data_IF_077856397812
#
_entry.id   IF_077856397812
#
_cell.length_a   1.000
_cell.length_b   1.000
_cell.length_c   1.000
_cell.angle_alpha   90.00
_cell.angle_beta   90.00
_cell.angle_gamma   90.00
#
_symmetry.space_group_name_H-M   'P 1'
#
loop_
_entity.id
_entity.type
_entity.pdbx_description
1 polymer ?
#
# COMPACT_ATOMS: atom_id res chain seq x y z
N UNK A 1 13.44 -29.82 4.04
CA UNK A 1 13.44 -29.06 2.90
C UNK A 1 12.49 -27.69 3.27
N UNK A 2 13.93 -26.84 1.90
CA UNK A 2 13.55 -25.18 2.48
C UNK A 2 12.40 -25.07 2.43
N UNK A 3 11.40 -24.35 2.91
CA UNK A 3 9.72 -23.87 2.58
C UNK A 3 9.79 -22.93 1.48
N UNK A 4 10.83 -22.58 0.74
CA UNK A 4 10.88 -21.43 -0.27
C UNK A 4 10.97 -22.41 -1.66
N UNK A 5 10.85 -23.59 -1.62
CA UNK A 5 10.73 -24.52 -2.93
C UNK A 5 9.34 -24.69 -3.51
N UNK A 6 8.29 -24.53 -3.15
CA UNK A 6 7.14 -25.16 -3.76
C UNK A 6 6.56 -24.45 -4.45
N UNK A 7 5.71 -24.27 -5.63
CA UNK A 7 5.43 -24.13 -7.04
C UNK A 7 4.63 -22.47 -6.29
N UNK A 8 3.90 -22.63 -4.44
CA UNK A 8 3.55 -21.55 -4.18
C UNK A 8 3.98 -20.46 -4.05
N UNK A 9 5.70 -20.34 -3.94
CA UNK A 9 6.76 -19.09 -3.44
C UNK A 9 6.70 -18.88 -4.60
N UNK A 10 6.95 -18.56 -6.32
CA UNK A 10 7.03 -17.90 -6.83
C UNK A 10 5.30 -17.52 -7.58
N UNK A 11 4.27 -18.38 -7.30
CA UNK A 11 2.57 -17.90 -8.11
C UNK A 11 2.88 -16.35 -6.87
N UNK A 12 2.84 -16.76 -5.28
CA UNK A 12 2.85 -15.70 -4.14
C UNK A 12 3.49 -14.09 -4.95
N UNK A 13 4.84 -14.29 -5.09
CA UNK A 13 5.24 -13.16 -5.71
C UNK A 13 4.44 -12.58 -6.66
N UNK A 14 4.49 -13.72 -8.04
CA UNK A 14 3.87 -12.98 -9.40
C UNK A 14 2.56 -12.81 -9.07
N UNK A 15 1.19 -13.04 -8.39
CA UNK A 15 0.57 -12.68 -7.76
C UNK A 15 0.30 -11.09 -7.02
N UNK A 16 1.29 -11.07 -6.01
CA UNK A 16 1.94 -9.81 -5.79
C UNK A 16 2.20 -8.83 -6.37
N UNK A 17 3.06 -9.16 -7.52
CA UNK A 17 3.45 -8.14 -8.61
C UNK A 17 2.23 -7.44 -9.56
N UNK A 18 1.34 -8.52 -9.88
CA UNK A 18 0.21 -8.51 -10.52
C UNK A 18 -0.41 -7.45 -9.65
N UNK A 19 -1.11 -7.71 -8.19
CA UNK A 19 -1.69 -6.63 -7.45
C UNK A 19 -1.23 -5.41 -7.74
N UNK A 20 -0.09 -5.42 -7.55
CA UNK A 20 0.51 -4.08 -7.58
C UNK A 20 0.89 -2.78 -8.82
N UNK A 21 0.41 -3.67 -10.18
CA UNK A 21 0.11 -3.24 -11.14
C UNK A 21 -1.33 -2.92 -11.53
N UNK A 22 -1.86 -3.59 -11.06
CA UNK A 22 -3.33 -3.29 -10.88
C UNK A 22 -3.76 -2.01 -9.82
N UNK A 23 -3.41 -2.09 -8.93
CA UNK A 23 -3.00 -0.77 -7.76
C UNK A 23 -2.84 0.51 -8.99
N UNK A 24 -1.71 0.45 -9.28
CA UNK A 24 -1.28 1.88 -10.34
C UNK A 24 -1.95 2.35 -11.29
N UNK A 25 -2.49 0.85 -12.03
CA UNK A 25 -3.17 1.20 -13.09
C UNK A 25 -4.52 2.08 -12.71
N UNK A 26 -5.30 0.79 -11.58
CA UNK A 26 -6.49 1.25 -11.55
C UNK A 26 -6.43 2.93 -10.66
N UNK A 27 -5.50 3.24 -9.89
CA UNK A 27 -5.50 4.79 -9.52
C UNK A 27 -5.54 5.61 -10.59
N UNK A 28 -4.52 5.62 -11.71
CA UNK A 28 -4.70 6.34 -12.36
C UNK A 28 -5.80 6.60 -13.54
N UNK A 29 -6.37 5.32 -13.79
CA UNK A 29 -8.33 5.55 -13.75
C UNK A 29 -9.08 6.14 -13.00
N UNK A 30 -8.59 5.94 -11.92
CA UNK A 30 -9.59 6.44 -10.97
C UNK A 30 -9.36 8.11 -10.79
N UNK A 31 -8.30 8.40 -10.95
CA UNK A 31 -7.70 9.98 -11.35
C UNK A 31 -8.29 10.28 -12.54
N UNK A 32 -8.59 9.97 -13.78
CA UNK A 32 -8.87 10.32 -14.98
C UNK A 32 -10.92 10.25 -14.51
N UNK A 33 -11.65 9.38 -14.07
CA UNK A 33 -12.32 9.30 -13.78
C UNK A 33 -13.12 10.39 -13.30
N UNK A 34 -12.29 10.55 -11.75
CA UNK A 34 -12.69 11.59 -11.20
C UNK A 34 -12.28 13.09 -11.21
N UNK A 35 -11.56 13.23 -12.44
CA UNK A 35 -11.08 14.84 -13.18
C UNK A 35 -9.85 15.06 -12.29
N UNK A 36 -9.17 14.46 -11.68
CA UNK A 36 -8.32 14.72 -10.59
C UNK A 36 -7.31 15.23 -11.37
N UNK A 37 -6.61 16.62 -11.42
CA UNK A 37 -5.21 17.31 -11.47
C UNK A 37 -4.30 17.02 -10.71
N UNK A 38 -4.21 15.78 -10.99
CA UNK A 38 -2.77 14.97 -10.33
C UNK A 38 -1.63 15.06 -11.12
N UNK A 39 -0.65 16.27 -10.46
CA UNK A 39 0.72 16.38 -10.55
C UNK A 39 1.80 15.37 -10.38
N UNK A 40 2.87 15.60 -10.64
CA UNK A 40 4.24 14.77 -9.98
C UNK A 40 4.01 14.91 -8.45
N UNK A 41 3.84 15.72 -7.84
CA UNK A 41 4.36 16.07 -6.70
C UNK A 41 2.86 15.50 -5.81
N UNK A 42 1.37 15.09 -6.34
CA UNK A 42 0.23 14.62 -5.80
C UNK A 42 0.51 13.06 -6.04
N UNK A 43 0.52 12.62 -7.19
CA UNK A 43 1.54 11.26 -7.45
C UNK A 43 2.63 10.37 -6.63
N UNK A 44 3.45 11.22 -6.39
CA UNK A 44 4.70 11.23 -5.37
C UNK A 44 4.06 10.82 -4.19
N UNK A 45 3.25 11.51 -3.53
CA UNK A 45 2.66 11.60 -2.38
C UNK A 45 1.81 10.61 -2.08
N UNK A 46 0.86 10.10 -3.15
CA UNK A 46 -0.19 9.32 -3.22
C UNK A 46 0.59 7.69 -3.56
N UNK A 47 1.83 7.53 -4.18
CA UNK A 47 2.93 6.65 -4.28
C UNK A 47 3.51 6.13 -3.01
N UNK A 48 4.02 7.28 -2.49
CA UNK A 48 4.48 7.30 -1.03
C UNK A 48 3.89 6.88 0.40
N UNK A 49 2.51 7.53 -0.07
CA UNK A 49 2.30 7.06 1.05
C UNK A 49 1.57 5.19 0.89
N UNK A 50 1.41 4.65 -0.03
CA UNK A 50 1.40 3.36 -0.82
C UNK A 50 2.04 2.49 -0.75
N UNK A 51 3.15 3.16 -0.73
CA UNK A 51 4.63 2.09 -0.62
C UNK A 51 4.83 2.18 0.79
N UNK A 52 4.84 3.25 1.90
CA UNK A 52 4.35 3.17 3.46
C UNK A 52 3.69 2.39 3.68
N UNK A 53 2.57 2.23 2.84
CA UNK A 53 1.37 1.43 3.56
C UNK A 53 1.94 -0.37 3.48
N UNK A 54 2.51 -0.76 2.25
CA UNK A 54 2.71 -1.89 1.85
C UNK A 54 3.79 -2.30 2.91
N UNK A 55 5.06 -1.49 3.44
CA UNK A 55 5.98 -1.67 4.38
C UNK A 55 5.35 -1.90 5.48
N UNK A 56 4.75 -1.13 5.78
CA UNK A 56 3.96 -1.66 7.19
C UNK A 56 2.92 -3.11 6.82
N UNK A 57 2.36 -3.35 6.23
CA UNK A 57 1.96 -4.40 6.16
C UNK A 57 2.92 -6.16 6.29
N UNK A 58 4.03 -5.82 5.09
CA UNK A 58 4.96 -6.47 4.92
C UNK A 58 5.91 -6.52 6.00
N UNK A 59 6.50 -5.34 6.85
CA UNK A 59 6.71 -6.05 8.13
C UNK A 59 5.84 -6.37 9.08
N UNK A 60 5.07 -5.93 9.45
CA UNK A 60 3.79 -6.64 9.72
C UNK A 60 3.78 -8.45 10.41
N UNK A 61 3.75 -8.70 8.74
CA UNK A 61 4.11 -9.92 8.59
C UNK A 61 5.13 -10.76 8.60
N UNK A 62 6.12 -10.09 8.83
CA UNK A 62 7.71 -10.72 9.18
C UNK A 62 7.54 -10.77 10.45
N UNK A 63 7.02 -9.60 11.33
CA UNK A 63 6.99 -9.83 12.94
C UNK A 63 6.18 -11.06 12.86
N UNK A 64 4.98 -11.28 12.78
CA UNK A 64 4.00 -12.30 12.59
C UNK A 64 4.95 -13.88 12.40
N UNK A 65 5.55 -14.03 11.72
CA UNK A 65 6.25 -14.97 11.16
C UNK A 65 7.60 -15.24 11.57
N UNK A 66 8.10 -14.04 12.34
CA UNK A 66 9.24 -14.38 13.62
C UNK A 66 8.86 -14.70 15.51
N UNK A 67 7.84 -15.14 14.94
CA UNK A 67 6.95 -15.69 16.67
C UNK A 67 7.39 -14.70 17.57
N UNK A 68 6.98 -13.37 17.11
CA UNK A 68 6.50 -12.05 17.50
C UNK A 68 5.02 -11.78 17.51
N UNK A 69 4.39 -11.83 17.64
CA UNK A 69 3.33 -11.83 17.17
C UNK A 69 2.38 -10.80 17.52
N UNK A 70 2.55 -10.41 19.05
CA UNK A 70 2.44 -9.34 19.58
C UNK A 70 2.54 -7.89 18.79
N UNK A 71 3.79 -8.13 18.95
CA UNK A 71 4.49 -6.65 17.65
C UNK A 71 4.60 -6.73 16.67
N UNK A 72 4.09 -7.77 15.90
CA UNK A 72 2.98 -7.65 14.18
C UNK A 72 1.95 -7.41 14.55
N UNK A 73 0.96 -7.58 15.39
CA UNK A 73 -0.26 -6.58 15.26
C UNK A 73 -0.22 -5.89 16.06
N UNK A 74 0.52 -5.27 17.26
CA UNK A 74 0.52 -3.71 17.45
C UNK A 74 1.34 -3.09 16.44
N UNK A 75 2.16 -3.44 15.48
CA UNK A 75 2.38 -2.23 14.60
C UNK A 75 1.70 -1.98 13.74
N UNK A 76 0.91 -3.16 13.11
CA UNK A 76 -0.11 -3.04 12.08
C UNK A 76 -1.08 -2.27 12.61
N UNK A 77 -1.25 -2.66 13.65
CA UNK A 77 -2.64 -2.15 14.34
C UNK A 77 -2.19 -0.30 14.63
N UNK A 78 -0.94 0.08 15.09
CA UNK A 78 -0.68 1.51 15.70
C UNK A 78 -0.44 1.85 14.03
N UNK A 79 0.53 1.66 13.40
CA UNK A 79 1.34 2.13 12.35
C UNK A 79 0.24 2.33 11.24
N UNK A 80 -0.53 1.15 10.63
CA UNK A 80 -1.41 0.98 9.67
C UNK A 80 -2.40 1.67 10.10
N UNK A 81 -3.29 1.57 10.77
CA UNK A 81 -4.04 2.38 11.51
C UNK A 81 -3.90 4.18 11.48
N UNK A 82 -2.86 4.33 11.52
CA UNK A 82 -1.87 5.78 11.32
C UNK A 82 -2.16 6.01 9.66
N UNK A 83 -1.47 5.19 9.12
CA UNK A 83 -1.42 5.24 7.15
C UNK A 83 -2.75 5.52 6.92
N UNK A 84 -4.31 4.39 7.52
CA UNK A 84 -5.34 4.75 6.96
C UNK A 84 -5.81 5.92 7.00
N UNK A 85 -5.52 6.71 8.56
CA UNK A 85 -6.25 7.89 8.64
C UNK A 85 -5.21 9.02 7.47
N UNK A 86 -3.77 8.77 7.20
CA UNK A 86 -3.72 9.74 6.26
C UNK A 86 -3.98 9.84 5.34
N UNK A 87 -4.03 8.46 4.58
CA UNK A 87 -4.47 8.01 3.69
C UNK A 87 -5.98 8.47 2.88
N UNK A 88 -7.13 9.03 4.12
CA UNK A 88 -8.13 9.72 3.90
C UNK A 88 -7.54 11.14 4.19
N UNK A 89 -6.66 11.50 4.47
CA UNK A 89 -6.48 12.72 4.83
C UNK A 89 -5.94 13.60 3.59
N UNK A 90 -4.94 12.28 2.93
CA UNK A 90 -4.55 12.56 1.44
C UNK A 90 -5.33 12.69 0.39
N UNK A 91 -6.72 11.37 0.56
CA UNK A 91 -7.38 11.63 -0.25
C UNK A 91 -8.00 13.09 -0.32
N UNK A 92 -8.63 13.50 0.83
CA UNK A 92 -9.50 15.03 0.86
C UNK A 92 -8.39 16.08 0.52
N UNK A 93 -7.32 16.09 0.60
CA UNK A 93 -6.18 16.96 -0.05
C UNK A 93 -6.32 17.50 -1.25
N UNK A 94 -6.26 15.61 -2.10
CA UNK A 94 -6.10 15.73 -3.40
C UNK A 94 -8.08 16.51 -4.02
N UNK A 95 -9.02 16.00 -3.35
CA UNK A 95 -10.21 16.42 -3.95
C UNK A 95 -10.39 17.60 -3.14
N UNK A 96 -9.62 18.12 -2.90
CA UNK A 96 -9.80 19.73 -2.21
C UNK A 96 -9.16 20.66 -3.43
N UNK A 97 -7.92 20.03 -3.90
CA UNK A 97 -6.54 20.71 -4.61
C UNK A 97 -7.28 20.18 -5.82
N UNK A 98 -8.48 19.70 -6.34
CA UNK A 98 -8.85 19.66 -7.95
C UNK A 98 -9.07 20.24 -8.27
N UNK A 99 -9.19 21.80 -8.19
CA UNK A 99 -10.02 23.08 -8.70
C UNK A 99 -8.22 24.43 -8.64
N UNK A 100 -7.50 23.86 -8.07
CA UNK A 100 -6.64 24.33 -7.82
C UNK A 100 -5.39 24.39 -9.40
#
# INVERSE_FOLDING_TARGET
>A
MFPQSTLLDPLFWMVLGAIQVLVFAGANEWAKHYRLNMNWWKWALAGGWWFSFALTVAGAFTLLGENEGNAGWYFLGFVGTGLIIAGVILLQLILKLRNA
#
